data_IF_621365285311
#
_entry.id   IF_621365285311
#
_cell.length_a   1.000
_cell.length_b   1.000
_cell.length_c   1.000
_cell.angle_alpha   90.00
_cell.angle_beta   90.00
_cell.angle_gamma   90.00
#
_symmetry.space_group_name_H-M   'P 1'
#
loop_
_entity.id
_entity.type
_entity.pdbx_description
1 polymer ?
#
# COMPACT_ATOMS: atom_id res chain seq x y z
N UNK A 1 17.87 -27.64 14.43
CA UNK A 1 17.26 -26.34 14.40
C UNK A 1 18.58 -25.74 12.95
N UNK A 2 18.43 -25.82 12.01
CA UNK A 2 18.88 -25.35 10.47
C UNK A 2 19.16 -26.59 10.02
N UNK A 3 17.62 -26.85 8.90
CA UNK A 3 17.51 -27.91 7.77
C UNK A 3 16.95 -26.87 6.96
N UNK A 4 16.06 -25.89 7.11
CA UNK A 4 15.30 -25.09 5.77
C UNK A 4 16.40 -24.78 5.17
N UNK A 5 17.34 -23.93 5.43
CA UNK A 5 18.49 -22.87 4.28
C UNK A 5 19.48 -24.45 3.96
N UNK A 6 19.42 -25.62 4.56
CA UNK A 6 20.17 -26.11 3.51
C UNK A 6 20.17 -27.32 2.76
N UNK A 7 18.55 -27.67 3.16
CA UNK A 7 17.38 -28.13 2.39
C UNK A 7 17.32 -27.74 1.48
N UNK A 8 17.27 -26.06 1.22
CA UNK A 8 16.69 -25.01 0.27
C UNK A 8 18.18 -24.86 -0.62
N UNK A 9 19.09 -24.69 -0.37
CA UNK A 9 20.27 -24.91 -0.93
C UNK A 9 20.80 -25.97 -1.70
N UNK A 10 20.70 -27.74 -1.19
CA UNK A 10 20.28 -28.53 -2.23
C UNK A 10 19.16 -28.92 -3.25
N UNK A 11 18.41 -28.00 -2.94
CA UNK A 11 17.06 -27.91 -4.20
C UNK A 11 17.72 -26.98 -5.60
N UNK A 12 18.74 -26.06 -5.01
CA UNK A 12 18.90 -25.51 -6.52
C UNK A 12 19.60 -26.02 -7.72
N UNK A 13 19.87 -27.33 -7.29
CA UNK A 13 20.74 -27.76 -8.29
C UNK A 13 19.55 -28.48 -9.04
N UNK A 14 18.39 -29.02 -8.43
CA UNK A 14 17.04 -29.35 -9.27
C UNK A 14 15.76 -28.26 -10.09
N UNK A 15 16.53 -26.87 -9.63
CA UNK A 15 15.88 -25.69 -10.63
C UNK A 15 16.37 -26.44 -12.28
N UNK A 16 15.45 -26.01 -13.13
CA UNK A 16 15.83 -25.76 -14.61
C UNK A 16 17.20 -24.88 -14.83
N UNK A 17 17.57 -24.91 -15.56
CA UNK A 17 19.38 -24.64 -16.05
C UNK A 17 19.08 -22.84 -16.38
N UNK A 18 18.22 -22.31 -16.79
CA UNK A 18 17.90 -21.11 -17.11
C UNK A 18 17.58 -20.49 -15.81
N UNK A 19 16.89 -20.95 -14.95
CA UNK A 19 16.38 -20.35 -13.50
C UNK A 19 17.58 -20.57 -12.83
N UNK A 20 18.37 -21.36 -12.34
CA UNK A 20 19.44 -21.64 -12.08
C UNK A 20 20.34 -20.37 -12.31
N UNK A 21 20.74 -20.11 -13.59
CA UNK A 21 21.71 -19.26 -14.78
C UNK A 21 21.00 -17.85 -14.09
N UNK A 22 20.24 -17.61 -14.54
CA UNK A 22 19.32 -16.34 -13.53
C UNK A 22 19.63 -15.87 -12.29
N UNK A 23 19.30 -17.04 -10.78
CA UNK A 23 20.12 -16.56 -9.62
C UNK A 23 21.58 -16.68 -9.41
N UNK A 24 22.18 -17.08 -10.49
CA UNK A 24 23.80 -16.71 -10.45
C UNK A 24 24.04 -15.13 -11.29
N UNK A 25 23.18 -14.89 -12.04
CA UNK A 25 23.36 -13.44 -12.32
C UNK A 25 22.69 -12.44 -11.18
N UNK A 26 21.98 -12.86 -10.74
CA UNK A 26 21.21 -11.91 -10.03
C UNK A 26 22.76 -11.80 -8.59
N UNK A 27 22.77 -12.78 -8.19
CA UNK A 27 23.93 -12.79 -7.24
C UNK A 27 25.15 -12.14 -7.71
N UNK A 28 25.46 -12.34 -8.93
CA UNK A 28 26.71 -11.33 -9.79
C UNK A 28 26.62 -10.17 -9.43
N UNK A 29 25.47 -9.86 -10.12
CA UNK A 29 24.92 -8.15 -9.79
C UNK A 29 24.71 -7.56 -8.23
N UNK A 30 24.14 -8.11 -7.45
CA UNK A 30 24.57 -7.89 -5.86
C UNK A 30 25.83 -7.84 -5.34
N UNK A 31 26.83 -8.56 -5.91
CA UNK A 31 27.99 -8.83 -5.82
C UNK A 31 28.48 -7.37 -6.07
N UNK A 32 28.73 -6.75 -7.63
CA UNK A 32 28.39 -5.61 -8.24
C UNK A 32 28.01 -4.41 -7.54
N UNK A 33 26.67 -4.07 -6.84
CA UNK A 33 25.73 -3.49 -6.95
C UNK A 33 26.22 -2.82 -5.19
N UNK A 34 26.60 -3.87 -4.41
CA UNK A 34 26.89 -3.97 -3.28
C UNK A 34 28.22 -2.76 -3.16
N UNK A 35 29.04 -3.26 -3.53
CA UNK A 35 30.70 -2.33 -3.55
C UNK A 35 30.02 -0.67 -4.64
N UNK A 36 29.15 -0.88 -5.57
CA UNK A 36 28.57 0.82 -6.09
C UNK A 36 28.02 1.42 -4.99
N UNK A 37 27.28 0.81 -4.18
CA UNK A 37 26.44 1.48 -3.29
C UNK A 37 27.29 1.62 -1.98
N UNK A 38 28.17 1.02 -1.59
CA UNK A 38 29.56 1.34 -0.35
C UNK A 38 30.25 2.90 -1.58
N UNK A 39 30.48 2.50 -2.22
CA UNK A 39 31.03 4.33 -3.08
C UNK A 39 30.00 5.27 -2.75
N UNK A 40 29.18 5.07 -3.09
CA UNK A 40 27.77 5.68 -3.60
C UNK A 40 27.65 6.20 -2.00
N UNK A 41 27.58 5.62 -0.83
CA UNK A 41 27.23 5.86 0.28
C UNK A 41 28.45 7.09 1.00
N UNK A 42 30.00 6.47 0.70
CA UNK A 42 30.82 6.98 0.99
C UNK A 42 31.05 8.42 0.08
N UNK A 43 30.93 8.26 -1.08
CA UNK A 43 30.90 9.98 -1.68
C UNK A 43 29.55 10.50 -1.26
N UNK A 44 28.28 10.33 -1.37
CA UNK A 44 27.18 11.12 -0.65
C UNK A 44 27.37 11.23 0.66
N UNK A 45 28.29 10.72 1.65
CA UNK A 45 29.01 11.14 3.01
C UNK A 45 29.73 12.19 2.84
N UNK A 46 30.77 11.90 2.06
CA UNK A 46 32.19 13.09 1.71
C UNK A 46 31.22 14.16 1.56
N UNK A 47 30.48 14.43 0.23
CA UNK A 47 30.11 15.40 -0.04
C UNK A 47 29.02 16.38 0.85
N UNK A 48 28.20 15.60 1.90
CA UNK A 48 27.09 16.05 2.21
C UNK A 48 28.37 16.86 3.80
N UNK A 49 29.20 16.11 4.10
CA UNK A 49 30.12 16.56 4.77
C UNK A 49 31.24 18.05 4.59
N UNK A 50 31.34 18.05 3.21
CA UNK A 50 32.55 19.14 2.56
C UNK A 50 31.12 20.44 2.59
N UNK A 51 29.75 19.97 2.53
CA UNK A 51 28.61 20.81 1.63
C UNK A 51 28.41 21.56 3.23
N UNK A 52 28.24 20.65 4.23
CA UNK A 52 27.69 21.09 5.53
C UNK A 52 29.09 22.27 5.88
N UNK A 53 30.39 22.16 6.03
CA UNK A 53 31.74 23.07 6.25
C UNK A 53 31.46 23.75 5.26
N UNK A 54 31.01 24.10 4.07
CA UNK A 54 30.99 25.32 3.59
C UNK A 54 29.85 26.24 3.74
N UNK A 55 28.46 25.47 3.90
CA UNK A 55 27.48 26.28 4.66
C UNK A 55 27.72 27.00 5.93
N UNK A 56 28.46 26.22 7.38
CA UNK A 56 28.96 26.53 8.41
C UNK A 56 29.59 27.61 8.67
N UNK A 57 30.77 27.59 7.43
CA UNK A 57 32.27 28.76 7.10
C UNK A 57 31.56 30.28 6.82
N UNK A 58 30.05 29.96 5.99
CA UNK A 58 29.47 31.37 5.29
C UNK A 58 28.77 31.72 6.82
N UNK A 59 28.10 30.60 7.00
CA UNK A 59 27.15 31.37 8.29
C UNK A 59 27.78 31.83 9.77
N UNK A 60 29.21 31.24 9.67
CA UNK A 60 30.07 31.98 10.84
C UNK A 60 31.12 33.09 10.61
N UNK A 61 30.68 34.10 9.25
CA UNK A 61 31.40 35.01 9.00
C UNK A 61 30.51 36.15 9.37
N UNK A 62 30.70 36.83 10.40
CA UNK A 62 30.28 38.12 11.08
C UNK A 62 30.45 39.57 9.95
N UNK A 63 31.16 38.67 9.46
CA UNK A 63 31.32 40.57 8.68
C UNK A 63 30.85 40.47 7.27
N UNK A 64 29.67 39.81 6.59
CA UNK A 64 28.86 39.83 5.60
C UNK A 64 27.36 39.50 6.30
N UNK A 65 26.19 40.29 5.84
CA UNK A 65 25.16 39.73 6.39
C UNK A 65 24.79 38.31 6.34
N UNK A 66 23.69 37.79 6.75
CA UNK A 66 23.08 36.89 6.81
C UNK A 66 22.93 36.28 5.43
N UNK A 67 22.96 35.11 5.45
CA UNK A 67 23.29 34.54 4.20
C UNK A 67 21.48 34.29 3.61
N UNK A 68 21.59 34.64 2.44
CA UNK A 68 20.26 34.17 1.65
C UNK A 68 20.21 32.90 1.29
N UNK A 69 18.77 32.30 1.21
CA UNK A 69 18.51 31.30 0.56
C UNK A 69 19.79 30.65 -0.51
N UNK A 70 19.13 31.52 -1.54
CA UNK A 70 19.85 31.35 -3.09
C UNK A 70 21.22 31.31 -2.50
N UNK A 71 21.99 32.03 -1.92
CA UNK A 71 23.32 31.66 -1.42
C UNK A 71 23.96 30.75 -1.01
N UNK A 72 23.21 29.98 0.04
CA UNK A 72 23.10 28.91 0.60
C UNK A 72 23.15 27.54 -0.42
N UNK A 73 22.25 27.73 -1.76
CA UNK A 73 22.05 26.89 -2.59
C UNK A 73 22.85 26.73 -3.48
N UNK A 74 23.50 28.00 -3.87
CA UNK A 74 24.63 28.10 -4.41
C UNK A 74 26.06 26.98 -4.03
N UNK A 75 25.85 27.66 -2.45
CA UNK A 75 27.03 26.81 -1.62
C UNK A 75 27.22 25.20 -1.71
N UNK A 76 25.72 24.89 -2.12
CA UNK A 76 25.57 23.04 -2.39
C UNK A 76 25.75 22.71 -3.16
N UNK A 77 25.99 23.78 -4.18
CA UNK A 77 26.06 23.34 -5.91
C UNK A 77 24.63 23.42 -6.69
N UNK A 78 23.36 23.50 -5.80
CA UNK A 78 22.58 23.80 -6.68
C UNK A 78 22.82 25.08 -7.58
N UNK A 79 22.13 24.42 -8.72
CA UNK A 79 21.91 25.81 -9.57
C UNK A 79 20.36 25.85 -9.95
N UNK A 80 20.04 26.65 -10.04
CA UNK A 80 18.49 26.61 -10.82
C UNK A 80 17.63 25.85 -11.87
N UNK A 81 17.55 24.65 -11.53
CA UNK A 81 17.03 23.72 -12.80
C UNK A 81 16.45 24.48 -13.87
N UNK A 82 16.41 25.74 -14.44
CA UNK A 82 15.67 26.63 -15.13
C UNK A 82 16.60 26.80 -16.43
N UNK A 83 18.27 26.53 -16.58
CA UNK A 83 18.78 26.59 -17.57
C UNK A 83 19.03 25.28 -17.92
N UNK A 84 19.51 24.64 -19.44
CA UNK A 84 20.13 23.80 -20.00
C UNK A 84 19.48 21.88 -19.74
N UNK A 85 18.61 21.76 -20.11
CA UNK A 85 18.46 20.78 -20.60
C UNK A 85 19.02 19.95 -21.96
N UNK A 86 20.01 20.93 -22.13
CA UNK A 86 21.04 20.43 -23.01
C UNK A 86 22.86 20.28 -23.17
N UNK A 87 22.80 20.03 -21.94
CA UNK A 87 24.52 19.63 -21.53
C UNK A 87 24.15 18.24 -21.81
N UNK A 88 25.70 17.49 -22.56
CA UNK A 88 26.08 16.28 -22.74
C UNK A 88 26.38 15.81 -21.12
N UNK A 89 25.91 15.00 -20.64
CA UNK A 89 26.60 14.47 -19.33
C UNK A 89 27.90 14.46 -19.35
N UNK A 90 28.98 14.77 -20.16
CA UNK A 90 30.26 14.42 -20.06
C UNK A 90 30.93 15.81 -20.17
N UNK A 91 30.06 16.62 -19.67
CA UNK A 91 31.25 17.87 -19.00
C UNK A 91 31.04 18.86 -17.81
N UNK A 92 29.99 18.03 -17.24
CA UNK A 92 29.64 18.69 -15.66
C UNK A 92 30.61 18.05 -15.24
N UNK A 93 31.78 18.61 -14.39
CA UNK A 93 33.00 17.82 -13.69
C UNK A 93 32.45 18.17 -12.31
N UNK A 94 31.37 18.62 -11.68
CA UNK A 94 30.57 18.98 -10.22
C UNK A 94 30.46 17.91 -9.27
N UNK A 95 31.08 18.30 -8.28
CA UNK A 95 30.57 16.90 -7.16
C UNK A 95 29.57 16.33 -6.82
N UNK A 96 28.51 17.52 -7.43
CA UNK A 96 26.89 17.10 -7.31
C UNK A 96 26.40 16.03 -8.20
N UNK A 97 27.07 16.61 -9.61
CA UNK A 97 27.09 15.86 -11.17
C UNK A 97 27.46 14.36 -10.89
N UNK A 98 28.78 14.03 -10.25
CA UNK A 98 29.36 12.56 -9.95
C UNK A 98 28.69 12.26 -8.91
N UNK A 99 27.59 12.87 -8.01
CA UNK A 99 27.20 12.21 -6.94
C UNK A 99 25.49 11.44 -7.96
N UNK A 100 25.26 12.05 -8.75
CA UNK A 100 24.13 12.36 -9.60
C UNK A 100 24.30 11.26 -10.85
N UNK A 101 25.38 11.39 -11.17
CA UNK A 101 25.96 9.53 -12.08
C UNK A 101 26.24 8.66 -11.16
N UNK A 102 26.77 8.65 -10.06
CA UNK A 102 26.66 7.32 -9.20
C UNK A 102 25.51 6.85 -8.92
N UNK A 103 24.97 7.79 -8.82
CA UNK A 103 23.50 7.16 -8.34
C UNK A 103 22.68 6.58 -9.55
N UNK A 104 22.62 7.04 -10.66
CA UNK A 104 21.61 6.88 -11.93
C UNK A 104 22.48 5.39 -12.46
N UNK A 105 23.83 5.17 -12.34
CA UNK A 105 24.38 4.02 -12.26
C UNK A 105 24.28 2.93 -11.34
N UNK A 106 24.07 3.29 -9.82
CA UNK A 106 23.07 1.97 -8.99
C UNK A 106 21.74 2.00 -9.54
N UNK A 107 20.78 2.68 -9.56
CA UNK A 107 19.40 2.75 -9.94
C UNK A 107 19.49 2.04 -11.52
N UNK A 108 20.61 2.09 -12.92
CA UNK A 108 20.50 1.17 -13.36
C UNK A 108 20.67 -0.39 -13.33
N UNK A 109 21.80 -0.63 -12.64
CA UNK A 109 22.17 -2.16 -12.20
C UNK A 109 20.96 -2.74 -11.33
N UNK A 110 20.34 -1.85 -10.21
CA UNK A 110 19.02 -2.56 -9.94
C UNK A 110 18.20 -2.78 -10.78
N UNK A 111 17.94 -1.58 -11.21
CA UNK A 111 16.69 -2.11 -12.70
C UNK A 111 17.16 -3.45 -13.56
N UNK A 112 18.35 -3.32 -13.84
CA UNK A 112 18.72 -4.99 -14.75
C UNK A 112 18.80 -6.03 -13.75
N UNK A 113 18.57 -5.86 -12.22
CA UNK A 113 18.62 -7.10 -11.37
C UNK A 113 16.92 -7.12 -11.26
N UNK A 114 15.90 -6.16 -11.27
CA UNK A 114 14.87 -6.26 -11.36
C UNK A 114 14.25 -6.99 -12.88
N UNK A 115 14.57 -6.43 -13.34
CA UNK A 115 14.02 -7.34 -15.03
C UNK A 115 14.41 -8.71 -14.64
N UNK A 116 15.57 -9.51 -14.14
CA UNK A 116 16.02 -10.40 -14.04
C UNK A 116 15.08 -11.47 -13.02
N UNK A 117 15.18 -10.75 -12.36
CA UNK A 117 14.11 -11.44 -11.37
C UNK A 117 12.34 -12.00 -11.95
N UNK A 118 11.64 -10.25 -12.57
CA UNK A 118 11.15 -10.52 -13.46
C UNK A 118 11.02 -11.56 -14.65
N UNK A 119 12.10 -11.91 -15.16
CA UNK A 119 12.58 -13.16 -15.89
C UNK A 119 12.19 -14.38 -15.29
N UNK A 120 12.58 -14.53 -13.91
CA UNK A 120 12.47 -15.31 -13.38
C UNK A 120 11.45 -15.94 -12.71
N UNK A 121 10.52 -15.62 -12.10
CA UNK A 121 9.15 -15.40 -11.72
C UNK A 121 8.57 -15.78 -13.11
N UNK A 122 8.50 -15.36 -14.62
CA UNK A 122 7.51 -15.90 -15.67
C UNK A 122 8.36 -17.53 -15.92
N UNK A 123 9.66 -17.41 -15.71
CA UNK A 123 10.26 -19.12 -16.56
C UNK A 123 9.48 -20.31 -14.73
N UNK A 124 9.10 -19.66 -13.74
CA UNK A 124 9.15 -20.43 -12.68
C UNK A 124 7.72 -20.89 -12.84
N UNK A 125 6.93 -19.50 -13.32
CA UNK A 125 5.20 -19.71 -13.71
C UNK A 125 4.91 -20.61 -14.95
N UNK A 126 5.73 -20.61 -15.48
CA UNK A 126 5.73 -21.30 -17.22
C UNK A 126 6.33 -22.90 -16.72
N UNK A 127 7.33 -23.14 -15.38
CA UNK A 127 6.99 -24.93 -14.93
C UNK A 127 6.54 -24.95 -14.12
N UNK A 128 5.54 -24.19 -13.38
CA UNK A 128 4.45 -24.62 -13.06
C UNK A 128 3.35 -25.09 -13.25
N UNK A 129 3.15 -24.07 -14.74
CA UNK A 129 1.99 -24.83 -15.08
C UNK A 129 1.92 -26.04 -15.76
N UNK A 130 3.36 -25.88 -16.47
CA UNK A 130 3.32 -27.42 -17.02
C UNK A 130 3.27 -28.54 -16.24
N UNK A 131 3.98 -28.28 -15.48
CA UNK A 131 3.24 -29.84 -13.96
C UNK A 131 2.44 -29.59 -13.85
N UNK A 132 1.20 -28.54 -13.63
CA UNK A 132 0.02 -29.23 -13.25
C UNK A 132 -0.42 -29.47 -14.75
N UNK A 133 -0.13 -29.21 -16.08
CA UNK A 133 -0.83 -29.94 -17.51
C UNK A 133 -0.36 -31.39 -17.17
N UNK A 134 1.12 -31.22 -17.03
CA UNK A 134 1.41 -32.64 -16.94
C UNK A 134 0.64 -33.76 -15.69
N UNK A 135 0.15 -33.25 -14.70
CA UNK A 135 -0.32 -33.58 -13.56
C UNK A 135 -1.57 -34.04 -13.83
N UNK A 136 -2.17 -33.49 -14.86
CA UNK A 136 -3.64 -33.27 -14.92
C UNK A 136 -3.72 -34.45 -16.12
N UNK A 137 -2.71 -35.11 -17.07
CA UNK A 137 -2.66 -35.83 -18.22
C UNK A 137 -2.19 -37.35 -17.62
N UNK A 138 -1.00 -37.34 -16.49
CA UNK A 138 -1.23 -38.34 -15.92
C UNK A 138 -2.91 -38.65 -14.72
N UNK A 139 -3.61 -37.91 -14.52
CA UNK A 139 -4.76 -38.09 -13.61
C UNK A 139 -5.62 -38.73 -14.28
N UNK A 140 -5.49 -38.01 -15.35
CA UNK A 140 -6.68 -38.58 -16.89
C UNK A 140 -6.32 -39.75 -17.19
N UNK A 141 -4.75 -39.98 -17.27
CA UNK A 141 -4.75 -41.45 -18.20
C UNK A 141 -4.75 -42.92 -16.84
N UNK A 142 -4.61 -42.25 -15.60
CA UNK A 142 -5.19 -43.15 -14.59
C UNK A 142 -6.78 -43.27 -14.40
N UNK A 143 -7.18 -42.29 -14.56
CA UNK A 143 -8.29 -42.66 -14.86
C UNK A 143 -9.16 -43.85 -15.97
N UNK A 144 -8.54 -42.94 -17.37
CA UNK A 144 -8.37 -44.19 -18.74
C UNK A 144 -8.26 -45.64 -17.75
N UNK A 145 -7.19 -45.72 -17.31
CA UNK A 145 -7.21 -47.06 -17.10
C UNK A 145 -7.41 -47.93 -15.66
N UNK A 146 -8.57 -46.80 -15.39
CA UNK A 146 -9.35 -47.44 -14.11
C UNK A 146 -8.58 -47.45 -13.23
N UNK A 147 -7.18 -47.38 -12.90
CA UNK A 147 -6.59 -46.91 -11.81
C UNK A 147 -6.94 -46.09 -10.59
N UNK A 148 -7.27 -45.20 -11.13
CA UNK A 148 -7.95 -43.76 -10.34
C UNK A 148 -9.31 -43.55 -10.42
N UNK A 149 -10.02 -43.35 -9.46
CA UNK A 149 -11.36 -42.98 -9.24
C UNK A 149 -11.65 -41.81 -8.43
N UNK A 150 -11.94 -40.13 -8.73
CA UNK A 150 -12.19 -39.49 -7.61
C UNK A 150 -13.37 -39.95 -6.21
N UNK A 151 -12.07 -39.24 -5.07
CA UNK A 151 -13.32 -39.72 -3.93
C UNK A 151 -14.38 -38.68 -4.24
N UNK A 152 -15.60 -39.44 -3.97
CA UNK A 152 -16.27 -39.48 -3.35
C UNK A 152 -16.51 -38.34 -2.21
N UNK A 153 -16.20 -37.45 -2.08
CA UNK A 153 -16.52 -36.54 -0.63
C UNK A 153 -18.15 -36.82 -0.46
N UNK A 154 -18.27 -37.94 0.14
CA UNK A 154 -19.85 -38.00 0.74
C UNK A 154 -19.71 -36.82 1.90
N UNK A 155 -20.04 -35.75 1.97
CA UNK A 155 -20.94 -34.79 2.62
C UNK A 155 -21.96 -35.86 3.74
N UNK A 156 -21.61 -36.48 4.42
CA UNK A 156 -22.69 -36.69 5.55
C UNK A 156 -23.42 -35.83 5.92
N UNK A 157 -24.64 -35.53 6.05
CA UNK A 157 -25.41 -34.76 7.06
C UNK A 157 -25.24 -34.56 8.10
N UNK A 158 -24.76 -33.39 8.85
CA UNK A 158 -24.23 -33.29 10.20
C UNK A 158 -25.41 -32.93 10.96
N UNK A 159 -25.45 -34.75 11.11
CA UNK A 159 -26.59 -34.26 12.70
C UNK A 159 -26.67 -33.28 13.59
N UNK A 160 -27.08 -32.25 13.73
CA UNK A 160 -27.38 -30.83 14.80
C UNK A 160 -27.18 -31.92 15.93
N UNK A 161 -26.31 -31.43 16.60
CA UNK A 161 -25.94 -32.24 18.14
C UNK A 161 -26.76 -31.14 18.89
N UNK A 162 -27.46 -31.79 19.79
CA UNK A 162 -28.35 -30.98 20.41
C UNK A 162 -27.05 -29.80 21.31
N UNK A 163 -27.27 -28.74 21.40
CA UNK A 163 -26.60 -27.93 22.98
C UNK A 163 -27.27 -28.71 23.78
N UNK A 164 -26.22 -28.85 25.12
CA UNK A 164 -26.42 -28.86 26.44
C UNK A 164 -26.97 -27.91 26.66
N UNK A 165 -28.59 -27.87 27.39
CA UNK A 165 -28.75 -26.70 28.47
C UNK A 165 -27.73 -26.21 29.32
N UNK A 166 -27.20 -25.01 29.68
CA UNK A 166 -26.90 -24.38 30.12
C UNK A 166 -27.56 -24.04 31.81
N UNK A 167 -27.77 -25.20 32.45
CA UNK A 167 -28.29 -24.47 34.02
C UNK A 167 -27.29 -23.44 34.97
N UNK A 168 -27.77 -22.71 35.30
CA UNK A 168 -27.10 -21.61 36.13
C UNK A 168 -26.16 -21.88 37.35
N UNK A 169 -25.20 -22.16 37.11
CA UNK A 169 -23.90 -22.34 38.52
C UNK A 169 -23.99 -21.33 39.59
N UNK A 170 -24.68 -21.09 40.49
CA UNK A 170 -24.59 -20.91 41.93
C UNK A 170 -23.06 -19.82 42.33
N UNK A 171 -23.51 -19.15 42.82
CA UNK A 171 -22.64 -17.98 43.73
C UNK A 171 -21.76 -18.90 44.95
N UNK A 172 -20.79 -18.82 45.33
CA UNK A 172 -19.93 -18.55 46.17
C UNK A 172 -19.35 -17.81 46.61
N UNK A 173 -19.47 -16.69 48.19
CA UNK A 173 -18.88 -15.80 48.78
C UNK A 173 -17.24 -16.36 49.18
N UNK A 174 -16.92 -15.44 49.73
CA UNK A 174 -16.43 -14.89 50.91
C UNK A 174 -15.93 -13.44 51.31
N UNK A 175 -16.40 -13.26 51.75
CA UNK A 175 -16.13 -12.32 53.16
C UNK A 175 -15.42 -10.74 52.32
N UNK A 176 -15.33 -9.81 53.13
CA UNK A 176 -15.01 -8.57 53.67
C UNK A 176 -15.94 -7.27 54.31
N UNK A 177 -16.14 -8.07 55.87
CA UNK A 177 -16.37 -6.35 56.59
C UNK A 177 -17.00 -5.42 56.81
N UNK A 178 -17.94 -5.45 57.76
CA UNK A 178 -18.92 -4.19 58.35
C UNK A 178 -18.36 -2.82 58.91
N UNK A 179 -18.72 -1.91 58.08
CA UNK A 179 -18.91 -0.82 59.01
C UNK A 179 -20.34 0.25 58.86
N UNK A 180 -20.62 0.58 59.99
CA UNK A 180 -21.97 1.32 59.51
C UNK A 180 -21.50 2.97 59.53
N UNK A 181 -22.66 3.60 58.53
CA UNK A 181 -23.64 4.64 59.56
C UNK A 181 -24.43 5.79 58.45
N UNK A 182 -25.56 5.59 58.49
CA UNK A 182 -26.17 7.02 58.38
C UNK A 182 -26.63 7.86 56.99
N UNK A 183 -27.87 7.71 56.67
CA UNK A 183 -29.12 9.28 56.67
C UNK A 183 -28.62 9.91 55.75
N UNK A 184 -29.89 10.36 54.67
CA UNK A 184 -31.28 10.92 55.16
C UNK A 184 -31.62 10.91 52.93
N UNK A 185 -33.06 9.67 53.48
CA UNK A 185 -34.20 10.86 53.07
C UNK A 185 -33.81 11.86 51.65
N UNK A 186 -34.26 11.78 50.50
CA UNK A 186 -36.14 11.92 50.44
C UNK A 186 -36.64 11.55 49.24
N UNK A 187 -37.92 11.09 49.65
CA UNK A 187 -38.81 10.96 48.26
C UNK A 187 -39.30 11.82 47.27
N UNK A 188 -39.56 10.42 45.81
CA UNK A 188 -40.94 11.10 44.78
C UNK A 188 -40.79 11.90 44.14
N UNK A 189 -41.52 11.43 42.78
CA UNK A 189 -42.27 11.15 42.21
C UNK A 189 -42.83 11.19 40.99
N UNK A 190 -43.23 10.03 40.03
CA UNK A 190 -44.03 10.19 38.86
C UNK A 190 -44.96 10.82 38.76
N UNK A 191 -45.98 10.70 37.62
CA UNK A 191 -45.43 11.10 35.97
C UNK A 191 -47.00 11.54 35.21
N UNK A 192 -46.17 11.65 33.88
CA UNK A 192 -47.13 11.32 32.58
C UNK A 192 -48.10 12.28 31.79
N UNK A 193 -47.97 12.07 30.48
CA UNK A 193 -48.74 12.48 29.46
C UNK A 193 -49.29 13.67 28.19
N UNK A 194 -48.30 12.83 27.20
CA UNK A 194 -49.15 13.72 26.08
C UNK A 194 -49.84 14.83 25.76
N UNK A 195 -49.70 15.53 25.10
CA UNK A 195 -50.96 16.05 23.90
C UNK A 195 -50.63 16.25 22.53
N UNK A 196 -50.89 15.97 21.34
CA UNK A 196 -50.95 16.40 20.08
C UNK A 196 -51.50 17.62 19.77
N UNK A 197 -51.37 18.73 18.65
CA UNK A 197 -52.12 19.40 17.89
C UNK A 197 -51.37 19.63 16.62
N UNK A 198 -50.73 19.43 15.60
CA UNK A 198 -51.30 19.63 14.39
C UNK A 198 -51.07 21.38 13.56
N UNK A 199 -50.74 21.91 12.80
CA UNK A 199 -50.66 23.37 12.53
C UNK A 199 -49.65 23.58 11.48
N UNK A 200 -49.77 24.11 10.40
CA UNK A 200 -48.50 24.36 9.53
C UNK A 200 -48.15 25.71 9.06
N UNK A 201 -46.85 25.52 8.58
CA UNK A 201 -46.51 26.90 7.65
C UNK A 201 -46.29 28.15 7.96
N UNK A 202 -45.18 28.88 7.91
CA UNK A 202 -44.51 30.25 7.22
C UNK A 202 -43.26 30.39 7.96
N UNK A 203 -42.78 30.05 5.95
CA UNK A 203 -41.36 30.69 6.03
C UNK A 203 -40.98 31.87 6.59
N UNK A 204 -39.46 32.05 6.82
CA UNK A 204 -38.83 33.93 7.17
C UNK A 204 -37.80 33.28 7.39
N UNK A 205 -37.16 34.34 6.40
CA UNK A 205 -35.70 34.49 6.77
C UNK A 205 -35.58 35.84 7.21
N UNK A 206 -34.76 35.65 8.39
CA UNK A 206 -34.00 36.87 9.00
C UNK A 206 -33.07 36.50 9.11
N UNK A 207 -31.77 37.16 8.75
CA UNK A 207 -30.64 37.44 9.21
C UNK A 207 -30.13 37.00 10.54
N UNK A 208 -29.10 36.43 10.01
CA UNK A 208 -28.11 35.85 10.95
C UNK A 208 -27.17 36.21 10.98
N UNK A 209 -26.83 37.22 12.44
CA UNK A 209 -25.64 38.12 12.61
C UNK A 209 -23.99 36.98 12.91
N UNK A 210 -23.27 37.04 12.25
CA UNK A 210 -22.38 36.70 12.59
C UNK A 210 -21.00 37.55 14.25
N UNK A 211 -21.78 36.56 14.85
CA UNK A 211 -20.83 37.00 16.39
C UNK A 211 -19.33 36.23 16.43
N UNK A 212 -18.15 36.79 16.74
CA UNK A 212 -17.04 36.65 16.38
C UNK A 212 -16.28 35.64 17.31
N UNK A 213 -15.72 34.56 16.80
CA UNK A 213 -14.98 33.86 17.63
C UNK A 213 -13.92 34.09 18.48
N UNK A 214 -13.38 34.05 19.57
CA UNK A 214 -12.54 34.69 20.00
C UNK A 214 -10.89 33.83 20.06
N UNK A 215 -9.90 34.51 20.12
CA UNK A 215 -9.14 34.28 20.38
C UNK A 215 -7.97 32.89 20.88
N UNK A 216 -7.41 32.41 20.50
CA UNK A 216 -7.25 30.70 20.64
C UNK A 216 -5.96 31.21 22.70
N UNK A 217 -6.39 30.08 22.75
CA UNK A 217 -5.73 29.72 24.05
C UNK A 217 -4.80 28.58 23.71
N UNK A 218 -3.66 28.96 23.31
CA UNK A 218 -2.37 28.18 23.54
C UNK A 218 -2.60 26.50 23.95
N UNK A 219 -2.24 25.77 23.40
CA UNK A 219 -1.55 24.74 24.70
C UNK A 219 -0.10 24.09 24.45
N UNK A 220 0.35 24.35 25.01
CA UNK A 220 1.66 24.16 25.38
C UNK A 220 2.21 22.56 24.88
N UNK A 221 2.52 22.66 23.79
CA UNK A 221 3.08 21.21 23.47
C UNK A 221 4.23 20.77 24.08
N UNK A 222 4.46 19.20 24.89
CA UNK A 222 5.71 19.58 25.08
C UNK A 222 6.80 18.31 24.25
N UNK A 223 8.01 19.53 24.15
CA UNK A 223 9.43 19.44 23.68
C UNK A 223 9.32 17.90 23.67
N UNK A 224 9.84 17.07 22.50
CA UNK A 224 9.55 15.67 22.39
C UNK A 224 11.54 15.80 22.01
N UNK A 225 12.37 16.12 22.97
CA UNK A 225 13.96 16.13 23.59
C UNK A 225 14.61 14.57 22.76
N UNK A 226 15.44 14.59 21.76
CA UNK A 226 16.14 13.81 21.43
C UNK A 226 15.78 12.06 20.80
N UNK A 227 15.45 12.40 20.00
CA UNK A 227 15.89 10.97 18.58
C UNK A 227 17.15 12.35 18.18
N UNK A 228 18.42 11.25 17.73
CA UNK A 228 19.26 11.66 17.49
C UNK A 228 19.07 11.73 15.59
N UNK A 229 18.92 13.78 15.59
CA UNK A 229 18.65 14.06 14.21
C UNK A 229 19.71 13.35 13.61
N UNK A 230 19.69 12.41 11.87
CA UNK A 230 20.79 12.91 11.52
C UNK A 230 21.37 14.19 10.60
N UNK A 231 22.74 14.98 11.46
CA UNK A 231 23.05 15.62 10.80
C UNK A 231 23.18 16.50 9.30
N UNK A 232 22.89 15.28 8.48
CA UNK A 232 22.54 15.76 7.54
C UNK A 232 20.82 15.90 7.01
N UNK A 233 20.42 15.60 7.52
CA UNK A 233 18.85 15.79 7.06
C UNK A 233 17.99 17.11 6.26
N UNK A 234 18.94 17.91 7.32
CA UNK A 234 18.82 19.03 6.06
C UNK A 234 18.81 19.31 4.47
N UNK A 235 20.48 18.57 4.96
CA UNK A 235 21.32 19.08 3.14
C UNK A 235 20.36 18.26 1.98
N UNK A 236 20.28 16.58 2.66
CA UNK A 236 19.12 15.80 1.91
C UNK A 236 18.03 16.54 1.23
N UNK A 237 17.03 17.24 2.32
CA UNK A 237 15.80 17.99 1.72
C UNK A 237 16.56 18.84 0.72
N UNK A 238 17.40 19.55 1.09
CA UNK A 238 17.57 21.22 0.08
C UNK A 238 18.51 20.56 -0.71
N UNK A 239 18.68 19.60 -1.18
CA UNK A 239 19.27 18.40 -2.46
C UNK A 239 18.27 17.77 -3.12
N UNK A 240 17.09 17.37 -2.48
CA UNK A 240 16.26 16.94 -2.63
C UNK A 240 16.78 15.32 -3.18
N UNK A 241 17.50 14.45 -2.28
CA UNK A 241 18.07 13.38 -1.85
C UNK A 241 18.05 12.39 -1.14
N UNK A 242 16.59 11.96 -1.84
CA UNK A 242 16.18 10.70 -0.76
C UNK A 242 17.26 9.16 -0.60
N UNK A 243 17.06 8.93 0.74
CA UNK A 243 18.05 7.77 1.15
C UNK A 243 17.67 6.86 -0.08
N UNK A 244 19.02 6.17 -0.40
CA UNK A 244 19.01 4.73 -1.41
C UNK A 244 17.99 3.78 -1.22
N UNK A 245 17.50 3.39 0.06
CA UNK A 245 17.11 2.25 0.50
C UNK A 245 15.80 2.85 0.24
N UNK A 246 15.40 4.17 0.60
CA UNK A 246 14.01 4.36 0.56
C UNK A 246 13.34 4.78 -0.72
N UNK A 247 14.01 4.89 -2.15
CA UNK A 247 13.53 5.46 -3.29
C UNK A 247 12.75 4.08 -3.95
N UNK A 248 12.94 3.07 -3.88
CA UNK A 248 12.44 1.71 -4.61
C UNK A 248 11.34 0.82 -3.73
N UNK A 249 10.94 1.41 -2.67
CA UNK A 249 10.11 0.81 -1.82
C UNK A 249 9.02 1.85 -1.61
N UNK A 250 9.58 3.07 -1.39
CA UNK A 250 8.09 3.69 -1.56
C UNK A 250 7.34 4.62 -3.24
N UNK A 251 7.81 3.92 -3.89
CA UNK A 251 7.21 4.03 -5.42
C UNK A 251 6.32 2.91 -5.73
N UNK A 252 6.06 1.77 -5.34
CA UNK A 252 5.64 0.57 -5.68
C UNK A 252 3.68 1.02 -5.56
N UNK A 253 3.22 0.78 -6.95
CA UNK A 253 1.84 0.88 -7.22
C UNK A 253 0.74 0.05 -7.32
N UNK A 254 0.04 0.01 -6.73
CA UNK A 254 -1.59 -0.89 -7.32
C UNK A 254 -2.70 -0.17 -7.70
N UNK A 255 -2.82 -1.17 -8.92
CA UNK A 255 -4.41 -0.68 -8.89
C UNK A 255 -5.62 -0.99 -8.30
N UNK A 256 -6.18 -0.24 -8.17
CA UNK A 256 -8.04 -0.93 -7.26
C UNK A 256 -9.28 -0.20 -7.66
N UNK A 257 -10.21 -0.61 -8.15
CA UNK A 257 -11.22 -0.36 -8.96
C UNK A 257 -12.56 -1.02 -7.56
N UNK A 258 -13.32 -0.20 -7.69
CA UNK A 258 -14.16 0.18 -6.93
C UNK A 258 -15.54 -0.76 -8.33
N UNK A 259 -15.80 -1.78 -8.08
CA UNK A 259 -17.11 -2.42 -9.24
C UNK A 259 -18.28 -1.97 -9.15
N UNK A 260 -19.11 -2.21 -10.16
CA UNK A 260 -20.66 -1.19 -10.22
C UNK A 260 -21.36 -1.83 -8.95
N UNK A 261 -21.54 -2.59 -8.52
CA UNK A 261 -21.90 -3.02 -6.93
C UNK A 261 -21.78 -1.59 -5.81
N UNK A 262 -20.16 -2.06 -5.83
CA UNK A 262 -19.59 -0.81 -4.50
C UNK A 262 -19.71 0.18 -4.29
N UNK A 263 -20.28 0.92 -6.29
CA UNK A 263 -20.67 2.56 -6.36
C UNK A 263 -22.01 2.34 -5.96
N UNK A 264 -22.85 1.04 -6.49
CA UNK A 264 -24.40 1.20 -6.54
C UNK A 264 -25.12 1.44 -5.22
N UNK A 265 -23.86 1.14 -3.99
CA UNK A 265 -24.05 0.82 -2.65
C UNK A 265 -23.60 1.98 -1.85
N UNK A 266 -23.24 2.95 -2.58
CA UNK A 266 -22.50 4.22 -1.84
C UNK A 266 -20.96 4.19 -0.99
N UNK A 267 -20.47 2.72 -1.45
CA UNK A 267 -19.18 2.62 -0.65
C UNK A 267 -18.31 3.23 -1.09
N UNK A 268 -17.93 4.25 -2.54
CA UNK A 268 -16.94 5.03 -2.68
C UNK A 268 -15.76 5.17 -1.84
N UNK A 269 -16.71 6.36 -0.69
CA UNK A 269 -16.23 7.09 0.05
C UNK A 269 -15.55 6.15 1.33
N UNK A 270 -16.08 5.26 1.26
CA UNK A 270 -15.50 3.75 2.54
C UNK A 270 -14.68 3.50 1.95
N UNK A 271 -14.27 2.66 0.94
CA UNK A 271 -13.06 2.08 0.38
C UNK A 271 -11.78 2.88 0.14
N UNK A 272 -11.85 4.13 -0.64
CA UNK A 272 -11.40 5.46 -0.50
C UNK A 272 -10.38 5.49 0.55
N UNK A 273 -11.36 5.80 2.48
CA UNK A 273 -11.09 5.96 3.31
C UNK A 273 -10.10 5.11 3.95
N UNK A 274 -9.98 3.83 3.87
CA UNK A 274 -9.49 2.67 4.13
C UNK A 274 -8.23 3.01 3.41
N UNK A 275 -7.61 3.02 2.29
CA UNK A 275 -6.13 3.37 1.98
C UNK A 275 -5.99 4.18 2.68
N UNK A 276 -6.47 5.79 2.47
CA UNK A 276 -5.81 6.93 2.99
C UNK A 276 -5.83 6.96 4.50
N UNK A 277 -6.52 6.16 5.38
CA UNK A 277 -5.75 6.46 6.89
C UNK A 277 -5.07 5.51 7.11
N UNK A 278 -4.46 4.52 5.99
CA UNK A 278 -3.59 3.67 6.24
C UNK A 278 -2.65 4.24 6.38
N UNK A 279 -1.76 5.31 5.23
CA UNK A 279 -1.05 6.48 5.11
C UNK A 279 -0.64 6.32 3.64
N UNK A 280 -1.44 5.41 2.69
CA UNK A 280 -0.99 5.19 1.22
C UNK A 280 -1.68 6.66 0.21
N UNK A 281 -0.88 7.01 -0.90
CA UNK A 281 -0.99 7.66 -1.21
C UNK A 281 -1.84 7.90 -2.62
N UNK A 282 -3.01 8.58 -3.00
CA UNK A 282 -3.73 8.61 -4.18
C UNK A 282 -2.76 9.57 -4.98
N UNK A 283 -2.58 8.25 -6.42
CA UNK A 283 -1.78 9.52 -7.24
C UNK A 283 -2.87 9.08 -8.60
N UNK A 284 -3.57 8.26 -8.67
CA UNK A 284 -5.44 8.61 -9.75
C UNK A 284 -5.83 8.24 -9.74
N UNK A 285 -7.10 8.82 -10.07
CA UNK A 285 -8.40 8.49 -9.65
C UNK A 285 -9.29 9.22 -10.52
N UNK A 286 -10.72 8.39 -11.76
CA UNK A 286 -11.60 8.62 -12.16
C UNK A 286 -12.89 7.78 -11.89
N UNK A 287 -14.21 8.05 -12.39
CA UNK A 287 -15.41 7.10 -12.15
C UNK A 287 -15.79 7.53 -13.60
N UNK A 288 -15.80 6.11 -14.26
CA UNK A 288 -15.68 5.86 -15.89
C UNK A 288 -16.73 4.68 -15.92
N UNK A 289 -17.46 4.46 -16.94
CA UNK A 289 -18.16 3.50 -17.98
C UNK A 289 -17.43 2.74 -18.79
N UNK A 290 -16.70 1.79 -18.18
CA UNK A 290 -15.37 1.16 -19.42
C UNK A 290 -16.58 0.83 -20.31
N UNK A 291 -16.28 0.56 -21.74
CA UNK A 291 -16.50 -0.34 -22.64
C UNK A 291 -16.46 -1.73 -22.45
N UNK A 292 -17.07 -2.65 -22.98
CA UNK A 292 -17.01 -3.92 -23.19
C UNK A 292 -15.26 -4.63 -23.45
N UNK A 293 -15.00 -3.90 -24.51
CA UNK A 293 -13.48 -4.65 -25.10
C UNK A 293 -12.42 -4.18 -24.06
N UNK A 294 -12.41 -3.49 -23.84
CA UNK A 294 -11.61 -2.20 -22.13
C UNK A 294 -11.84 -3.37 -21.23
N UNK A 295 -13.07 -3.98 -20.55
CA UNK A 295 -13.12 -5.05 -19.56
C UNK A 295 -12.59 -6.53 -20.07
N UNK A 296 -12.85 -6.98 -21.66
CA UNK A 296 -12.15 -8.21 -21.96
C UNK A 296 -10.61 -8.01 -21.78
N UNK A 297 -9.73 -6.70 -22.48
CA UNK A 297 -8.93 -6.32 -21.70
C UNK A 297 -8.19 -6.51 -20.68
N UNK A 298 -8.96 -6.11 -19.75
CA UNK A 298 -8.82 -5.91 -18.10
C UNK A 298 -8.85 -7.40 -17.85
N UNK A 299 -9.74 -8.36 -18.05
CA UNK A 299 -9.68 -10.07 -17.76
C UNK A 299 -9.56 -10.77 -18.85
N UNK A 300 -8.45 -10.42 -19.33
CA UNK A 300 -8.21 -11.31 -20.76
C UNK A 300 -7.55 -12.79 -19.84
N UNK A 301 -7.10 -13.00 -19.25
CA UNK A 301 -6.62 -14.02 -18.29
C UNK A 301 -7.79 -14.91 -18.00
N UNK A 302 -9.02 -14.52 -17.84
CA UNK A 302 -10.17 -15.28 -17.77
C UNK A 302 -11.04 -15.60 -18.93
N UNK A 303 -10.83 -15.28 -20.19
CA UNK A 303 -11.83 -15.28 -21.10
C UNK A 303 -12.13 -16.84 -21.66
N UNK A 304 -10.95 -17.81 -20.94
CA UNK A 304 -11.31 -19.10 -21.06
C UNK A 304 -12.06 -19.90 -20.17
N UNK A 305 -12.83 -19.03 -19.28
CA UNK A 305 -13.45 -19.43 -17.74
C UNK A 305 -14.81 -19.31 -18.48
N UNK A 306 -15.93 -20.24 -17.91
CA UNK A 306 -17.53 -20.52 -18.29
C UNK A 306 -17.89 -19.04 -17.54
N UNK A 307 -18.03 -17.85 -16.68
CA UNK A 307 -18.36 -17.47 -15.80
C UNK A 307 -17.62 -16.30 -16.96
N UNK A 308 -16.77 -15.67 -17.80
CA UNK A 308 -16.38 -14.72 -18.37
C UNK A 308 -17.76 -13.86 -18.85
N UNK A 309 -18.36 -14.32 -19.81
CA UNK A 309 -19.57 -13.63 -19.97
C UNK A 309 -19.86 -13.21 -19.33
N UNK A 310 -20.66 -13.19 -18.37
CA UNK A 310 -21.14 -12.72 -17.12
C UNK A 310 -20.64 -11.61 -16.71
N UNK A 311 -18.98 -11.83 -16.13
CA UNK A 311 -18.59 -11.26 -15.17
C UNK A 311 -18.32 -9.81 -16.32
N UNK A 312 -18.12 -10.00 -17.41
CA UNK A 312 -17.75 -8.55 -18.93
C UNK A 312 -19.34 -8.23 -18.72
N UNK A 313 -20.48 -8.87 -18.60
CA UNK A 313 -22.11 -8.20 -18.67
C UNK A 313 -22.34 -7.35 -16.99
N UNK A 314 -21.71 -8.43 -15.88
CA UNK A 314 -21.80 -7.31 -14.92
C UNK A 314 -21.11 -6.48 -14.71
N UNK A 315 -19.45 -6.13 -14.90
CA UNK A 315 -18.99 -5.31 -14.89
C UNK A 315 -19.18 -3.72 -15.73
N UNK A 316 -19.79 -4.05 -16.94
CA UNK A 316 -20.66 -3.14 -17.95
C UNK A 316 -21.75 -2.01 -17.53
N UNK A 317 -22.03 -3.01 -16.23
CA UNK A 317 -24.06 -2.91 -15.79
C UNK A 317 -24.11 -1.34 -15.32
N UNK A 318 -22.87 -0.85 -14.83
CA UNK A 318 -22.71 0.23 -14.25
C UNK A 318 -21.23 1.05 -14.61
N UNK A 319 -21.20 2.58 -13.49
CA UNK A 319 -20.22 2.84 -13.09
C UNK A 319 -19.25 2.36 -12.79
N UNK A 320 -17.48 2.65 -12.27
CA UNK A 320 -16.82 1.70 -11.78
C UNK A 320 -15.91 3.01 -11.33
N UNK A 321 -15.13 3.09 -10.08
CA UNK A 321 -14.29 4.34 -9.85
C UNK A 321 -12.89 3.30 -9.89
N UNK A 322 -12.08 3.74 -10.76
CA UNK A 322 -10.76 3.00 -11.06
C UNK A 322 -9.60 4.19 -10.25
N UNK A 323 -8.79 3.52 -9.41
CA UNK A 323 -7.88 4.01 -8.77
C UNK A 323 -6.62 3.57 -8.78
N UNK A 324 -5.41 4.46 -8.93
CA UNK A 324 -3.70 4.20 -8.22
C UNK A 324 -3.71 4.35 -6.81
N UNK A 325 -3.02 3.32 -5.95
CA UNK A 325 -2.34 3.82 -5.06
C UNK A 325 -1.04 3.35 -4.81
N UNK A 326 -0.36 4.46 -4.25
CA UNK A 326 1.33 4.09 -4.52
C UNK A 326 1.80 4.29 -2.76
N UNK A 327 2.71 3.74 -2.27
CA UNK A 327 3.53 3.59 -1.18
C UNK A 327 3.79 1.66 -0.84
N UNK A 328 4.79 1.55 0.20
CA UNK A 328 5.29 0.80 0.33
C UNK A 328 4.70 -0.68 0.53
N UNK A 329 5.17 -1.74 -0.30
CA UNK A 329 4.08 -3.01 -0.12
C UNK A 329 2.75 -3.17 -0.50
N UNK A 330 2.52 -1.67 -1.27
CA UNK A 330 0.77 -1.40 -1.16
C UNK A 330 -0.03 -2.36 -2.52
N UNK A 331 0.67 -3.46 -2.83
CA UNK A 331 -0.19 -3.96 -3.98
C UNK A 331 -0.83 -5.27 -3.06
N UNK A 332 -0.23 -6.03 -2.02
CA UNK A 332 0.44 -7.14 -1.05
C UNK A 332 -0.50 -6.57 -0.05
N UNK A 333 -0.45 -5.41 0.67
CA UNK A 333 -1.28 -4.87 1.83
C UNK A 333 -2.34 -4.25 1.25
N UNK A 334 -2.63 -3.76 0.01
CA UNK A 334 -4.02 -3.51 -0.50
C UNK A 334 -4.93 -5.00 -0.76
N UNK A 335 -4.29 -6.03 -0.86
CA UNK A 335 -4.69 -7.27 -1.44
C UNK A 335 -5.61 -7.65 -0.14
N UNK A 336 -4.90 -7.28 0.81
CA UNK A 336 -4.85 -7.34 2.51
C UNK A 336 -6.23 -6.93 2.82
N UNK A 337 -6.16 -5.63 2.80
CA UNK A 337 -7.49 -4.83 3.14
C UNK A 337 -8.55 -5.07 2.66
N UNK A 338 -8.48 -5.83 1.33
CA UNK A 338 -9.73 -6.25 0.59
C UNK A 338 -10.17 -7.19 1.44
N UNK A 339 -9.52 -7.88 1.27
CA UNK A 339 -10.28 -9.58 2.06
C UNK A 339 -9.73 -10.79 0.96
N UNK A 340 -10.08 -11.80 1.15
CA UNK A 340 -10.20 -13.11 0.22
C UNK A 340 -11.05 -12.42 -0.88
N UNK A 341 -10.93 -13.45 -2.16
CA UNK A 341 -12.22 -13.15 -2.86
C UNK A 341 -13.29 -13.39 -3.06
N UNK A 342 -13.92 -14.63 -2.07
CA UNK A 342 -14.99 -14.84 -1.54
C UNK A 342 -15.24 -14.35 -0.29
N UNK A 343 -16.03 -13.32 -0.35
CA UNK A 343 -16.39 -12.72 1.20
C UNK A 343 -16.65 -13.78 2.24
N UNK A 344 -16.90 -15.06 2.67
CA UNK A 344 -17.15 -16.09 3.72
C UNK A 344 -15.73 -16.41 4.03
N UNK A 345 -14.81 -15.93 3.34
CA UNK A 345 -13.62 -16.27 3.83
C UNK A 345 -12.88 -15.24 4.03
N UNK A 346 -13.45 -14.07 4.30
CA UNK A 346 -12.75 -13.00 4.28
C UNK A 346 -12.61 -12.26 6.08
N UNK A 347 -11.95 -11.76 6.84
CA UNK A 347 -12.26 -11.58 8.21
C UNK A 347 -12.94 -10.29 8.42
N UNK A 348 -13.40 -9.95 9.35
CA UNK A 348 -14.02 -8.77 9.83
C UNK A 348 -12.86 -7.98 10.25
N UNK A 349 -13.29 -6.66 9.38
CA UNK A 349 -12.39 -5.40 9.44
C UNK A 349 -12.03 -5.29 7.47
N UNK A 350 -11.62 -6.61 7.22
CA UNK A 350 -11.29 -6.32 5.53
C UNK A 350 -13.06 -5.83 4.87
N UNK A 351 -12.07 -4.83 3.82
CA UNK A 351 -13.57 -4.51 3.04
C UNK A 351 -14.69 -5.32 2.55
N UNK A 352 -14.34 -7.05 1.78
CA UNK A 352 -15.10 -7.65 1.70
C UNK A 352 -15.80 -8.14 3.33
N UNK A 353 -15.39 -8.67 4.29
CA UNK A 353 -15.82 -9.15 5.20
C UNK A 353 -16.61 -7.95 5.94
N UNK A 354 -16.27 -6.86 5.92
CA UNK A 354 -17.31 -5.46 6.45
C UNK A 354 -18.77 -5.86 5.44
N UNK A 355 -18.53 -5.76 4.22
CA UNK A 355 -19.44 -5.29 2.83
C UNK A 355 -19.78 -5.78 2.13
N UNK A 356 -19.47 -7.43 1.57
CA UNK A 356 -19.63 -8.53 0.72
C UNK A 356 -20.47 -9.56 1.26
N UNK A 357 -21.13 -10.18 0.56
CA UNK A 357 -21.67 -11.87 0.62
C UNK A 357 -21.26 -12.29 -0.18
N UNK A 358 -21.60 -12.16 -1.25
CA UNK A 358 -21.61 -13.30 -2.43
C UNK A 358 -20.18 -13.19 -2.87
N UNK A 359 -19.54 -14.11 -3.79
CA UNK A 359 -18.47 -13.64 -4.62
C UNK A 359 -18.64 -13.49 -5.51
N UNK A 360 -19.55 -13.14 -6.66
CA UNK A 360 -19.88 -12.38 -7.50
C UNK A 360 -20.60 -10.76 -7.54
N UNK A 361 -20.18 -10.39 -6.11
CA UNK A 361 -20.55 -9.00 -5.81
C UNK A 361 -20.03 -8.83 -4.82
N UNK A 362 -18.46 -8.33 -5.20
CA UNK A 362 -17.24 -8.61 -3.79
C UNK A 362 -16.99 -6.82 -3.72
N UNK A 363 -17.85 -6.29 -5.03
CA UNK A 363 -17.31 -4.65 -4.76
C UNK A 363 -16.13 -3.88 -4.76
N UNK A 364 -14.86 -4.53 -5.20
CA UNK A 364 -13.95 -4.62 -5.36
C UNK A 364 -13.17 -5.21 -5.91
N UNK A 365 -11.85 -4.55 -6.79
CA UNK A 365 -11.01 -5.34 -7.09
C UNK A 365 -9.52 -4.84 -7.01
N UNK A 366 -8.28 -5.26 -6.54
CA UNK A 366 -7.29 -5.20 -6.75
C UNK A 366 -6.10 -5.59 -7.01
N UNK A 367 -4.89 -5.41 -7.70
CA UNK A 367 -4.36 -5.98 -8.58
C UNK A 367 -3.27 -6.93 -7.81
N UNK A 368 -3.31 -8.32 -8.47
CA UNK A 368 -2.27 -9.49 -7.58
C UNK A 368 -0.99 -9.70 -7.14
N UNK A 369 -0.22 -8.88 -8.13
CA UNK A 369 1.03 -8.86 -8.13
C UNK A 369 1.86 -7.36 -9.48
N UNK A 370 2.79 -6.66 -8.53
CA UNK A 370 2.97 -5.80 -9.20
C UNK A 370 3.13 -5.71 -10.38
N UNK A 371 3.53 -6.54 -11.10
CA UNK A 371 3.64 -6.40 -12.92
C UNK A 371 1.74 -6.74 -12.93
N UNK A 372 1.19 -7.33 -12.64
CA UNK A 372 -0.49 -6.94 -13.14
C UNK A 372 -0.87 -5.65 -12.46
N UNK A 373 -0.41 -5.44 -11.67
CA UNK A 373 -0.70 -3.44 -11.28
C UNK A 373 0.33 -2.85 -12.51
N UNK A 374 1.30 -2.98 -12.71
CA UNK A 374 1.43 -2.44 -14.30
C UNK A 374 1.18 -2.01 -15.02
N UNK A 375 1.05 -3.34 -15.53
CA UNK A 375 -0.60 -3.65 -16.70
C UNK A 375 -1.56 -2.76 -16.51
N UNK A 376 -2.41 -3.56 -15.82
CA UNK A 376 -3.69 -2.40 -15.13
C UNK A 376 -3.56 -1.08 -15.16
N UNK A 377 -2.49 -0.48 -14.60
CA UNK A 377 -2.39 1.21 -14.52
C UNK A 377 -1.99 1.19 -15.72
N UNK A 378 -1.53 0.87 -16.71
CA UNK A 378 -1.41 1.47 -18.17
C UNK A 378 -2.17 1.19 -19.24
N UNK A 379 -3.51 0.14 -18.40
CA UNK A 379 -4.67 -0.28 -19.59
C UNK A 379 -5.55 1.23 -18.88
N UNK A 380 -5.68 1.24 -17.43
CA UNK A 380 -6.38 2.10 -17.04
C UNK A 380 -6.69 3.63 -16.96
N UNK A 381 -5.28 3.89 -16.92
CA UNK A 381 -4.64 5.23 -17.02
C UNK A 381 -3.16 5.62 -17.98
N UNK A 382 -3.96 5.56 -19.09
CA UNK A 382 -2.88 5.50 -20.45
C UNK A 382 -2.10 7.49 -20.50
N UNK A 383 -3.36 8.01 -19.81
CA UNK A 383 -3.09 9.59 -19.81
C UNK A 383 -2.11 9.28 -18.53
N UNK A 384 -1.07 8.45 -17.89
CA UNK A 384 -0.56 8.77 -16.68
C UNK A 384 -1.63 8.70 -15.39
N UNK A 385 -0.38 9.17 -14.46
CA UNK A 385 -0.37 9.59 -13.03
C UNK A 385 -0.14 10.82 -12.35
N UNK A 386 -0.67 11.50 -11.65
CA UNK A 386 -0.34 12.78 -10.41
C UNK A 386 0.71 12.79 -9.67
N UNK A 387 1.86 13.49 -10.37
CA UNK A 387 3.25 12.77 -9.11
C UNK A 387 3.10 14.03 -8.17
N UNK A 388 3.00 13.94 -7.01
CA UNK A 388 3.33 14.89 -5.71
C UNK A 388 3.84 14.42 -4.38
N UNK A 389 4.04 15.01 -3.63
CA UNK A 389 4.86 14.70 -2.18
C UNK A 389 3.90 15.36 -1.18
N UNK A 390 3.29 14.11 -0.43
CA UNK A 390 2.44 14.26 0.60
C UNK A 390 3.53 14.87 1.76
N UNK A 391 2.92 15.39 2.76
CA UNK A 391 3.32 16.32 3.72
C UNK A 391 3.57 15.64 5.10
N UNK A 392 2.54 14.04 4.84
CA UNK A 392 2.50 13.07 6.16
C UNK A 392 3.83 12.34 5.84
N UNK A 393 4.60 12.05 4.87
CA UNK A 393 5.44 10.73 4.72
C UNK A 393 6.39 10.74 5.68
N UNK A 394 7.02 11.86 6.27
CA UNK A 394 7.74 11.49 7.41
C UNK A 394 6.97 11.35 8.87
N UNK A 395 6.16 11.07 9.28
CA UNK A 395 5.12 10.29 10.72
C UNK A 395 4.55 9.04 9.87
N UNK A 396 4.12 8.31 8.92
CA UNK A 396 3.96 7.33 7.91
C UNK A 396 5.35 6.20 7.62
N UNK A 397 6.64 7.24 7.35
CA UNK A 397 7.81 6.00 7.16
C UNK A 397 9.00 6.17 8.37
N UNK A 398 9.46 5.35 8.59
CA UNK A 398 10.54 5.59 9.56
C UNK A 398 11.90 5.74 8.64
N UNK A 399 12.71 7.51 9.57
CA UNK A 399 13.82 6.87 9.17
C UNK A 399 14.80 5.81 8.53
#
# INVERSE_FOLDING_TARGET
MGTYLEDYLESIYMLPSEVKRNFDLMRELDKATSGLLDSLRESQSTYLRDARERVRARCSDSSLPEPTEDELRALVGIEDESADADVPPDLDTSPLAKLRAKRHLVVQKMDEKVAIASQSYDLIDHHIRRLDNELENYTALLKANGEYEDEKVVVAPVKKQKEPAVEPAAQVSVAASSNKKSSAATTSTTPAAVHKKTGGRKRNAAEAHMEAIPEAAALTVPVLEDLPIDPNEPLRTLLNLPSIDRIFTMAERTYIMIKPDGVQRNLVGEIIKRFEQKGFQLVALKMVRPGKAHLEAHYADLAGKGFFNGLIEYMNSGPVVAMVWQGFNVVKEGRKMLGATKPSDSAPGTIRGDFAIEVGRNICHGSDSVESANHEIALWFPEGITEWNATRNAWVYEN
#
